data_IF_354291497171
#
_entry.id   IF_354291497171
#
_cell.length_a   1.000
_cell.length_b   1.000
_cell.length_c   1.000
_cell.angle_alpha   90.00
_cell.angle_beta   90.00
_cell.angle_gamma   90.00
#
_symmetry.space_group_name_H-M   'P 1'
#
loop_
_entity.id
_entity.type
_entity.pdbx_description
1 polymer ?
#
# COMPACT_ATOMS: atom_id res chain seq x y z
N UNK A 1 -35.94 -33.44 12.35
CA UNK A 1 -35.64 -33.08 10.98
C UNK A 1 -36.91 -32.95 10.08
N UNK A 2 -37.70 -31.82 9.75
CA UNK A 2 -38.53 -31.82 9.21
C UNK A 2 -38.05 -31.41 7.76
N UNK A 3 -38.92 -31.34 6.88
CA UNK A 3 -38.87 -31.41 5.05
C UNK A 3 -38.57 -29.55 4.35
N UNK A 4 -38.87 -28.68 5.32
CA UNK A 4 -38.60 -27.55 5.10
C UNK A 4 -37.17 -27.00 4.52
N UNK A 5 -36.62 -27.67 4.28
CA UNK A 5 -34.97 -27.17 4.14
C UNK A 5 -35.11 -27.73 2.20
N UNK A 6 -36.13 -28.84 2.04
CA UNK A 6 -35.76 -29.65 0.83
C UNK A 6 -36.16 -28.91 -0.47
N UNK A 7 -36.73 -27.89 -0.37
CA UNK A 7 -37.86 -27.20 -1.66
C UNK A 7 -36.42 -25.86 -1.62
N UNK A 8 -35.84 -25.16 -0.62
CA UNK A 8 -35.12 -24.48 -0.87
C UNK A 8 -33.47 -25.22 -1.78
N UNK A 9 -33.21 -26.31 -1.02
CA UNK A 9 -32.10 -26.89 -1.29
C UNK A 9 -32.04 -27.46 -2.59
N UNK A 10 -33.38 -27.85 -2.93
CA UNK A 10 -33.51 -28.23 -4.66
C UNK A 10 -33.32 -27.02 -5.94
N UNK A 11 -33.32 -25.76 -5.09
CA UNK A 11 -32.93 -24.50 -5.92
C UNK A 11 -31.76 -24.62 -5.75
N UNK A 12 -31.23 -23.95 -4.35
CA UNK A 12 -29.78 -23.26 -3.99
C UNK A 12 -29.20 -24.08 -4.40
N UNK A 13 -29.06 -25.31 -4.16
CA UNK A 13 -27.52 -26.27 -3.93
C UNK A 13 -27.23 -26.16 -5.61
N UNK A 14 -28.24 -26.40 -6.51
CA UNK A 14 -27.58 -26.78 -8.04
C UNK A 14 -27.58 -25.50 -8.64
N UNK A 15 -28.17 -23.98 -7.95
CA UNK A 15 -28.08 -22.89 -8.92
C UNK A 15 -26.33 -22.90 -8.02
N UNK A 16 -26.07 -22.75 -6.81
CA UNK A 16 -24.75 -22.29 -6.54
C UNK A 16 -23.77 -22.75 -7.10
N UNK A 17 -24.09 -24.03 -7.08
CA UNK A 17 -22.95 -25.06 -8.07
C UNK A 17 -22.62 -24.76 -9.29
N UNK A 18 -23.82 -24.30 -10.03
CA UNK A 18 -23.25 -24.20 -11.51
C UNK A 18 -22.82 -22.55 -11.50
N UNK A 19 -23.33 -22.00 -10.92
CA UNK A 19 -22.81 -20.44 -10.87
C UNK A 19 -21.79 -20.30 -10.43
N UNK A 20 -21.12 -20.83 -9.55
CA UNK A 20 -19.98 -20.48 -8.90
C UNK A 20 -19.23 -21.65 -10.24
N UNK A 21 -19.24 -23.06 -10.68
CA UNK A 21 -18.19 -23.15 -11.59
C UNK A 21 -18.33 -21.84 -13.17
N UNK A 22 -19.30 -22.02 -13.28
CA UNK A 22 -19.52 -21.26 -14.33
C UNK A 22 -18.39 -19.35 -14.28
N UNK A 23 -18.82 -19.07 -13.08
CA UNK A 23 -17.90 -18.13 -12.39
C UNK A 23 -16.38 -18.05 -12.42
N UNK A 24 -16.26 -19.63 -11.94
CA UNK A 24 -14.59 -20.32 -12.38
C UNK A 24 -14.69 -20.09 -13.74
N UNK A 25 -14.72 -20.72 -14.31
CA UNK A 25 -14.54 -20.75 -15.94
C UNK A 25 -14.17 -19.62 -16.69
N UNK A 26 -15.25 -18.87 -16.17
CA UNK A 26 -14.85 -17.43 -17.22
C UNK A 26 -14.24 -16.67 -16.42
N UNK A 27 -14.01 -16.77 -15.14
CA UNK A 27 -12.42 -16.09 -14.25
C UNK A 27 -11.36 -16.15 -14.84
N UNK A 28 -10.96 -17.74 -14.69
CA UNK A 28 -9.41 -18.16 -15.68
C UNK A 28 -8.96 -17.36 -16.44
N UNK A 29 -9.57 -17.49 -17.62
CA UNK A 29 -9.13 -16.48 -18.78
C UNK A 29 -9.01 -15.26 -18.60
N UNK A 30 -9.56 -14.61 -17.72
CA UNK A 30 -9.61 -12.97 -17.63
C UNK A 30 -8.11 -12.90 -17.08
N UNK A 31 -7.75 -13.67 -16.12
CA UNK A 31 -6.66 -13.49 -14.87
C UNK A 31 -5.73 -13.83 -16.20
N UNK A 32 -5.37 -14.91 -16.45
CA UNK A 32 -4.34 -15.60 -17.61
C UNK A 32 -4.30 -14.74 -18.45
N UNK A 33 -5.13 -13.75 -19.11
CA UNK A 33 -5.39 -12.93 -20.30
C UNK A 33 -5.13 -11.25 -19.66
N UNK A 34 -5.05 -10.81 -18.16
CA UNK A 34 -4.99 -10.14 -17.36
C UNK A 34 -3.72 -8.83 -17.87
N UNK A 35 -3.91 -8.13 -19.06
CA UNK A 35 -2.79 -7.18 -19.17
C UNK A 35 -2.64 -6.19 -17.90
N UNK A 36 -1.43 -6.45 -17.66
CA UNK A 36 -0.82 -5.20 -16.20
C UNK A 36 -0.27 -4.28 -16.70
N UNK A 37 -0.15 -2.85 -16.28
CA UNK A 37 0.74 -2.01 -16.75
C UNK A 37 1.96 -1.78 -15.65
N UNK A 38 2.63 -2.00 -15.37
CA UNK A 38 3.78 -1.90 -14.31
C UNK A 38 4.10 0.02 -14.79
N UNK A 39 4.40 0.39 -15.31
CA UNK A 39 4.31 1.83 -15.52
C UNK A 39 3.51 2.87 -15.07
N UNK A 40 1.88 2.62 -15.34
CA UNK A 40 0.97 3.40 -14.92
C UNK A 40 1.14 2.94 -13.06
N UNK A 41 1.27 1.36 -12.79
CA UNK A 41 1.38 1.24 -11.06
C UNK A 41 2.35 2.73 -10.64
N UNK A 42 3.52 2.27 -11.20
CA UNK A 42 4.74 3.53 -10.20
C UNK A 42 4.33 4.97 -10.72
N UNK A 43 3.42 5.11 -12.02
CA UNK A 43 3.11 6.01 -11.88
C UNK A 43 1.75 7.24 -11.23
N UNK A 44 1.21 5.86 -11.01
CA UNK A 44 -0.35 6.07 -9.52
C UNK A 44 0.77 6.08 -8.09
N UNK A 45 1.44 5.47 -7.51
CA UNK A 45 2.57 6.05 -6.62
C UNK A 45 2.96 7.34 -6.42
N UNK A 46 3.09 7.62 -7.18
CA UNK A 46 3.98 8.87 -7.17
C UNK A 46 3.03 10.02 -7.52
N UNK A 47 1.40 9.93 -7.74
CA UNK A 47 0.64 10.83 -7.86
C UNK A 47 0.44 11.94 -6.42
N UNK A 48 0.70 11.45 -5.61
CA UNK A 48 0.62 11.81 -3.76
C UNK A 48 1.77 12.56 -3.90
N UNK A 49 2.69 12.64 -4.52
CA UNK A 49 3.75 13.75 -4.61
C UNK A 49 5.14 13.29 -3.13
N UNK A 50 5.05 12.15 -2.92
CA UNK A 50 5.57 11.00 -2.09
C UNK A 50 4.68 11.03 -0.40
N UNK A 51 4.15 11.28 -0.46
CA UNK A 51 3.04 11.29 1.14
C UNK A 51 2.86 10.06 1.54
N UNK A 52 3.05 8.88 0.61
CA UNK A 52 2.85 7.98 0.94
C UNK A 52 4.19 7.12 1.58
N UNK A 53 5.83 7.95 2.00
CA UNK A 53 6.67 7.71 2.50
C UNK A 53 6.65 8.24 3.92
N UNK A 54 5.77 9.34 4.42
CA UNK A 54 5.75 9.83 5.27
C UNK A 54 5.17 9.14 6.88
N UNK A 55 4.53 7.59 7.03
CA UNK A 55 4.88 7.33 8.01
C UNK A 55 6.44 6.58 8.52
N UNK A 56 7.80 6.34 7.08
CA UNK A 56 8.67 6.37 6.91
C UNK A 56 9.83 7.11 7.72
N UNK A 57 9.23 8.05 7.44
CA UNK A 57 10.39 9.46 7.66
C UNK A 57 9.87 9.19 9.47
N UNK A 58 8.14 9.39 9.79
CA UNK A 58 7.80 9.48 11.31
C UNK A 58 8.84 8.68 12.12
N UNK A 59 8.71 7.22 11.42
CA UNK A 59 9.37 6.19 11.96
C UNK A 59 11.05 6.29 12.55
N UNK A 60 11.84 7.34 11.53
CA UNK A 60 12.99 7.66 11.38
C UNK A 60 13.03 9.01 12.44
N UNK A 61 12.41 9.96 12.31
CA UNK A 61 12.81 11.08 13.57
C UNK A 61 12.34 9.96 15.33
N UNK A 62 11.41 9.00 15.45
CA UNK A 62 11.47 8.35 16.68
C UNK A 62 12.55 7.69 17.07
N UNK A 63 13.05 7.15 15.85
CA UNK A 63 14.47 6.37 16.47
C UNK A 63 15.83 7.60 16.37
N UNK A 64 15.67 8.97 16.26
CA UNK A 64 16.83 9.85 16.90
C UNK A 64 16.07 10.38 17.76
N UNK A 65 14.73 9.62 18.55
CA UNK A 65 14.52 10.24 19.88
C UNK A 65 13.59 11.71 20.09
N UNK A 66 12.73 11.80 18.90
CA UNK A 66 11.65 12.02 19.05
C UNK A 66 10.18 11.52 19.79
N UNK A 67 9.20 11.96 20.38
CA UNK A 67 8.39 11.09 20.61
C UNK A 67 7.25 11.24 19.97
N UNK A 68 6.40 10.07 19.48
CA UNK A 68 5.07 10.01 18.43
C UNK A 68 4.71 10.90 18.00
N UNK A 69 4.03 11.81 18.89
CA UNK A 69 3.50 12.97 19.26
C UNK A 69 3.63 14.20 18.10
N UNK A 70 5.35 14.49 18.81
CA UNK A 70 6.75 15.39 17.96
C UNK A 70 6.83 15.19 16.57
N UNK A 71 6.79 13.56 16.66
CA UNK A 71 6.87 13.24 14.82
C UNK A 71 6.29 13.23 14.21
N UNK A 72 4.77 13.09 14.51
CA UNK A 72 3.70 13.32 13.98
C UNK A 72 3.44 14.11 13.57
N UNK A 73 3.14 15.40 14.42
CA UNK A 73 3.37 17.16 14.38
C UNK A 73 3.87 17.76 13.05
N UNK A 74 5.39 17.33 13.31
CA UNK A 74 6.19 17.86 11.72
C UNK A 74 5.79 17.11 10.94
N UNK A 75 5.50 15.76 10.47
CA UNK A 75 5.20 15.21 9.66
C UNK A 75 4.05 15.41 8.99
N UNK A 76 2.83 15.93 9.68
CA UNK A 76 1.62 16.45 9.33
C UNK A 76 1.67 18.15 8.95
N UNK A 77 2.51 18.65 9.38
CA UNK A 77 2.55 20.03 8.79
C UNK A 77 3.34 19.94 7.60
N UNK A 78 4.22 19.38 7.30
CA UNK A 78 5.30 19.15 6.23
C UNK A 78 4.30 18.42 4.82
N UNK A 79 3.51 17.51 5.62
CA UNK A 79 2.27 17.01 4.49
C UNK A 79 1.13 17.99 4.09
N UNK A 80 1.06 18.83 4.63
CA UNK A 80 -0.16 19.60 4.63
C UNK A 80 0.59 20.59 3.83
N UNK A 81 1.60 21.06 3.45
CA UNK A 81 2.43 21.86 2.38
C UNK A 81 2.21 20.99 1.37
N UNK A 82 2.35 19.84 0.86
CA UNK A 82 2.46 19.04 -0.03
C UNK A 82 1.13 19.57 -0.81
N UNK A 83 -0.26 19.60 -0.58
CA UNK A 83 -1.71 20.12 -0.83
C UNK A 83 -1.52 21.55 -1.65
N UNK A 84 -0.63 22.37 -0.85
CA UNK A 84 -0.79 23.79 -1.39
C UNK A 84 0.57 24.30 -2.29
N UNK A 85 1.60 23.36 -2.11
CA UNK A 85 3.05 23.50 -3.23
C UNK A 85 2.75 22.89 -3.99
N UNK A 86 3.13 23.35 -4.83
CA UNK A 86 3.64 22.09 -6.20
C UNK A 86 4.88 21.66 -6.07
N UNK A 87 5.69 21.57 -4.80
CA UNK A 87 6.89 20.68 -4.04
C UNK A 87 6.86 19.41 -3.42
N UNK A 88 7.58 18.69 -4.19
CA UNK A 88 7.27 17.28 -3.50
C UNK A 88 7.35 17.06 -2.34
N UNK A 89 7.30 16.11 -0.92
CA UNK A 89 7.28 15.49 -0.14
C UNK A 89 8.77 15.37 0.91
N UNK A 90 9.17 15.30 -0.45
CA UNK A 90 10.93 15.04 -0.08
C UNK A 90 11.75 16.49 -0.02
N UNK A 91 10.87 17.23 -1.06
CA UNK A 91 11.97 18.57 -1.48
C UNK A 91 11.66 19.56 0.43
N UNK A 92 10.02 19.41 0.81
CA UNK A 92 9.75 20.10 1.68
C UNK A 92 10.26 19.34 3.39
N UNK A 93 10.62 17.84 3.03
CA UNK A 93 11.29 17.70 4.10
C UNK A 93 13.15 18.07 4.29
N UNK A 94 13.20 18.52 3.17
CA UNK A 94 14.58 18.78 3.05
C UNK A 94 15.02 20.28 3.19
N UNK A 95 14.18 20.80 3.24
CA UNK A 95 14.09 22.73 3.55
C UNK A 95 13.69 22.41 5.33
N UNK A 96 12.53 21.55 5.58
CA UNK A 96 12.02 22.27 6.84
C UNK A 96 13.36 22.02 7.97
N UNK A 97 13.57 23.14 8.73
CA UNK A 97 14.70 22.95 10.01
C UNK A 97 14.19 22.23 11.20
N UNK A 98 12.93 22.04 11.36
CA UNK A 98 12.56 20.96 12.11
C UNK A 98 13.27 19.20 12.02
N UNK A 99 12.62 18.69 11.16
CA UNK A 99 13.14 18.05 10.20
C UNK A 99 14.69 17.36 9.87
N UNK A 100 15.48 18.55 9.46
CA UNK A 100 17.00 18.77 9.26
C UNK A 100 17.84 18.88 10.52
N UNK A 101 16.89 19.06 11.47
CA UNK A 101 17.70 18.84 13.07
C UNK A 101 18.22 17.46 13.40
N UNK A 102 17.06 16.52 12.83
CA UNK A 102 17.62 15.04 13.14
C UNK A 102 18.05 14.34 12.20
N UNK A 103 17.42 14.66 10.57
CA UNK A 103 17.80 14.04 9.59
C UNK A 103 18.80 14.74 8.55
N UNK A 104 19.55 13.69 7.95
CA UNK A 104 20.38 14.47 7.12
C UNK A 104 19.91 14.01 5.72
N UNK A 105 20.22 14.42 4.61
CA UNK A 105 19.83 14.41 3.27
C UNK A 105 19.58 13.50 3.04
N UNK A 106 20.66 12.43 2.90
CA UNK A 106 20.75 11.20 2.85
C UNK A 106 19.99 10.08 3.37
N UNK A 107 19.77 10.36 4.66
CA UNK A 107 18.65 10.14 5.67
C UNK A 107 17.26 9.73 4.99
N UNK A 108 16.73 11.09 4.59
CA UNK A 108 15.77 11.52 3.96
C UNK A 108 15.84 10.65 2.87
N UNK A 109 16.56 10.88 1.89
CA UNK A 109 16.84 9.98 0.22
C UNK A 109 16.24 8.36 0.69
N UNK A 110 16.77 8.27 2.02
CA UNK A 110 16.73 6.28 2.46
C UNK A 110 15.04 5.98 2.63
N UNK A 111 14.70 7.25 3.02
CA UNK A 111 13.00 6.67 3.26
C UNK A 111 12.34 6.62 2.32
N UNK A 112 12.52 7.54 1.27
CA UNK A 112 11.78 7.02 -0.02
C UNK A 112 12.04 6.38 -0.88
N UNK A 113 12.91 5.28 -0.71
CA UNK A 113 13.05 4.05 -1.59
C UNK A 113 11.92 2.79 -1.46
N UNK A 114 10.92 2.53 -2.44
CA UNK A 114 10.12 1.49 -3.01
C UNK A 114 10.26 -0.03 -2.42
N UNK A 115 11.62 0.12 -2.21
CA UNK A 115 12.11 -1.66 -1.79
C UNK A 115 11.99 -2.05 -0.51
N UNK A 116 12.01 -0.56 0.16
CA UNK A 116 11.80 -1.10 1.54
C UNK A 116 10.52 -1.78 1.79
N UNK A 117 8.89 -1.53 1.00
CA UNK A 117 8.38 -1.82 1.37
C UNK A 117 7.78 -3.38 0.72
N UNK A 118 8.63 -3.64 -0.39
CA UNK A 118 8.73 -4.68 -0.98
C UNK A 118 9.57 -5.98 -0.19
N UNK A 119 10.63 -5.51 0.49
CA UNK A 119 11.65 -6.77 1.52
C UNK A 119 11.02 -7.65 1.67
N UNK A 120 9.98 -8.04 2.12
CA UNK A 120 9.50 -9.13 2.39
C UNK A 120 8.39 -10.25 1.50
N UNK A 121 8.73 -9.60 0.15
CA UNK A 121 7.63 -10.26 -0.93
C UNK A 121 8.62 -11.89 -0.80
N UNK A 122 9.28 -12.00 -1.12
CA UNK A 122 10.11 -13.04 -1.34
C UNK A 122 9.85 -14.49 -0.56
N UNK A 123 9.77 -13.20 0.92
CA UNK A 123 9.63 -14.49 2.30
C UNK A 123 7.81 -14.91 2.03
N UNK A 124 6.73 -13.79 1.80
CA UNK A 124 5.70 -14.11 1.23
C UNK A 124 5.41 -15.25 0.45
N UNK A 125 6.11 -15.33 -1.15
CA UNK A 125 6.16 -16.36 -1.78
C UNK A 125 6.12 -17.71 -1.66
N UNK A 126 7.66 -17.55 -0.58
CA UNK A 126 8.21 -18.91 -0.35
C UNK A 126 7.14 -19.94 0.72
N UNK A 127 5.98 -18.97 1.55
CA UNK A 127 5.41 -19.59 2.82
C UNK A 127 3.91 -20.10 1.45
N UNK A 128 3.04 -19.80 0.49
CA UNK A 128 2.31 -19.94 0.01
C UNK A 128 2.70 -20.81 -1.25
N UNK A 129 4.22 -21.81 -1.21
CA UNK A 129 4.82 -22.68 -1.90
C UNK A 129 5.35 -22.03 -3.80
N UNK A 130 5.45 -20.63 -3.71
CA UNK A 130 5.55 -20.42 -4.71
C UNK A 130 7.56 -20.05 -4.55
N UNK A 131 7.80 -19.98 -5.68
CA UNK A 131 9.60 -19.74 -5.39
C UNK A 131 9.34 -18.30 -5.99
#
# INVERSE_FOLDING_TARGET
>A
RDISHSSVERVILPDSAIALDYMLQKLTPIIDGLLVYPKNMISSLTKTNGLIYSQRVLLELMKKGLTREAAYEIIQRCAMQVWNETSSFKDILCRDRKVRKYLKAGEIDACFDIKYYTRHVDMIFKRVGLK
#
